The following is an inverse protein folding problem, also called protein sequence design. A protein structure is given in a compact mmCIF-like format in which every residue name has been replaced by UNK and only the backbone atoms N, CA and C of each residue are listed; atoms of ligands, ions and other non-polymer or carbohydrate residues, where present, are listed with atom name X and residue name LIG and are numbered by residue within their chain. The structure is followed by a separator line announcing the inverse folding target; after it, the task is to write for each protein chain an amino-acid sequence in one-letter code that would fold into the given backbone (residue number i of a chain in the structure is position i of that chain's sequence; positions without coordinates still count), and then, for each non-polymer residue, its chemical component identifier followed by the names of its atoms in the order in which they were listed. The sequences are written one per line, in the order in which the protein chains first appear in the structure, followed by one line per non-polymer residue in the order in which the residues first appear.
data_IF_156082775068
#
_entry.id   IF_156082775068
#
_cell.length_a   1.000
_cell.length_b   1.000
_cell.length_c   1.000
_cell.angle_alpha   90.00
_cell.angle_beta   90.00
_cell.angle_gamma   90.00
#
_symmetry.space_group_name_H-M   'P 1'
#
loop_
_entity.id
_entity.type
_entity.pdbx_description
1 polymer ?
#
# COMPACT_ATOMS: atom_id res chain seq x y z
N UNK A 1 7.73 52.90 11.02
CA UNK A 1 6.98 51.81 11.02
C UNK A 1 7.19 51.22 9.49
N UNK A 2 7.63 49.45 9.98
CA UNK A 2 7.83 48.84 8.68
C UNK A 2 6.53 48.52 8.21
N UNK A 3 6.32 48.28 7.29
CA UNK A 3 4.74 47.81 6.52
C UNK A 3 5.22 45.91 6.52
N UNK A 4 4.73 44.98 6.62
CA UNK A 4 4.53 43.68 6.64
C UNK A 4 3.96 43.39 5.07
N UNK A 5 4.88 42.92 4.46
CA UNK A 5 4.04 42.30 3.39
C UNK A 5 3.24 41.06 3.49
N UNK A 6 1.97 41.20 3.42
CA UNK A 6 0.88 40.45 3.07
C UNK A 6 1.17 38.81 2.52
N UNK A 7 1.04 38.06 3.02
CA UNK A 7 1.69 36.51 2.18
C UNK A 7 -0.31 36.44 1.49
N UNK A 8 -0.21 36.02 0.34
CA UNK A 8 -1.45 35.40 0.36
C UNK A 8 -1.94 34.21 0.68
N UNK A 9 -2.90 33.86 1.36
CA UNK A 9 -3.03 32.52 1.67
C UNK A 9 -3.80 31.92 0.47
N UNK A 10 -2.70 30.71 0.04
CA UNK A 10 -3.23 29.44 -0.81
C UNK A 10 -4.65 28.20 -0.99
N UNK A 11 -5.00 28.43 0.74
CA UNK A 11 -5.82 27.17 1.06
C UNK A 11 -7.26 27.59 0.93
N UNK A 12 -7.47 29.62 0.47
CA UNK A 12 -8.68 29.52 0.42
C UNK A 12 -9.46 29.10 -0.92
N UNK A 13 -8.35 28.80 -1.97
CA UNK A 13 -8.89 28.64 -3.48
C UNK A 13 -9.25 27.54 -3.92
N UNK A 14 -9.00 26.31 -2.91
CA UNK A 14 -8.93 24.82 -3.28
C UNK A 14 -10.63 24.53 -2.81
N UNK A 15 -11.25 25.40 -1.57
CA UNK A 15 -12.35 24.69 -1.20
C UNK A 15 -13.36 25.06 -1.97
N UNK A 16 -13.40 25.81 -3.03
CA UNK A 16 -14.39 26.64 -3.64
C UNK A 16 -14.80 26.37 -5.28
N UNK A 17 -14.31 25.22 -5.79
CA UNK A 17 -14.96 25.11 -7.05
C UNK A 17 -16.04 24.09 -6.68
N UNK A 18 -16.94 24.76 -7.82
CA UNK A 18 -18.34 24.35 -8.12
C UNK A 18 -18.20 23.02 -9.30
N UNK A 19 -18.24 21.62 -8.36
CA UNK A 19 -18.06 20.23 -10.05
C UNK A 19 -19.53 21.05 -10.32
N UNK A 20 -19.20 21.45 -11.49
CA UNK A 20 -20.35 20.77 -12.61
C UNK A 20 -20.67 19.64 -13.39
N UNK A 21 -21.45 19.13 -12.03
CA UNK A 21 -22.38 18.10 -12.67
C UNK A 21 -23.35 18.44 -13.69
N UNK A 22 -23.30 17.91 -15.16
CA UNK A 22 -24.37 17.98 -15.86
C UNK A 22 -25.63 17.76 -15.79
N UNK A 23 -26.65 18.37 -15.92
CA UNK A 23 -28.15 18.11 -16.30
C UNK A 23 -28.51 17.50 -17.26
N UNK A 24 -28.58 15.91 -17.06
CA UNK A 24 -29.82 15.72 -18.14
C UNK A 24 -31.62 15.30 -17.31
N UNK A 25 -32.64 15.66 -17.15
CA UNK A 25 -33.43 15.34 -16.55
C UNK A 25 -33.94 14.45 -17.22
N UNK A 26 -34.75 13.43 -16.80
CA UNK A 26 -36.00 12.67 -17.99
C UNK A 26 -37.15 12.69 -16.41
N UNK A 27 -37.93 13.21 -16.02
CA UNK A 27 -39.13 12.76 -14.82
C UNK A 27 -39.58 11.26 -15.58
N UNK A 28 -40.08 10.10 -14.89
CA UNK A 28 -41.56 9.52 -14.87
C UNK A 28 -41.64 9.00 -14.12
N UNK A 29 -42.81 8.94 -13.05
CA UNK A 29 -43.42 8.65 -11.91
C UNK A 29 -44.79 7.31 -12.86
N UNK A 30 -44.42 5.95 -11.86
CA UNK A 30 -45.11 5.35 -12.47
C UNK A 30 -45.24 4.70 -10.48
N UNK A 31 -46.16 4.53 -10.01
CA UNK A 31 -46.68 3.73 -8.66
C UNK A 31 -47.21 2.27 -9.57
N UNK A 32 -46.72 1.01 -8.74
CA UNK A 32 -47.84 0.45 -8.82
C UNK A 32 -47.51 -0.87 -7.75
N UNK A 33 -49.30 -0.71 -6.91
CA UNK A 33 -49.44 -1.76 -6.06
C UNK A 33 -49.36 -3.11 -6.01
N UNK A 34 -48.79 -3.51 -5.17
CA UNK A 34 -48.79 -5.15 -3.95
C UNK A 34 -50.23 -5.97 -5.13
N UNK A 35 -49.08 -7.42 -5.73
CA UNK A 35 -50.48 -8.38 -5.18
C UNK A 35 -49.97 -9.45 -4.73
N UNK A 36 -50.15 -9.84 -3.59
CA UNK A 36 -49.74 -11.31 -3.24
C UNK A 36 -49.47 -12.74 -4.09
N UNK A 37 -48.80 -13.39 -3.24
CA UNK A 37 -48.79 -14.58 -3.71
C UNK A 37 -47.63 -16.06 -2.56
N UNK A 38 -48.52 -16.88 -2.53
CA UNK A 38 -48.53 -17.87 -1.50
C UNK A 38 -47.00 -18.51 -1.08
N UNK A 39 -47.16 -19.50 -0.48
CA UNK A 39 -45.15 -19.96 -0.28
C UNK A 39 -45.33 -21.47 -1.14
N UNK A 40 -44.34 -21.42 -1.67
CA UNK A 40 -43.87 -22.49 -2.12
C UNK A 40 -42.61 -23.40 -1.49
N UNK A 41 -42.99 -24.79 -0.71
CA UNK A 41 -42.58 -25.39 -0.10
C UNK A 41 -41.06 -26.12 -1.17
N UNK A 42 -39.78 -25.86 -1.12
CA UNK A 42 -38.98 -26.31 -0.97
C UNK A 42 -37.98 -26.85 -0.26
N UNK A 43 -37.88 -28.14 -0.46
CA UNK A 43 -37.57 -29.13 0.70
C UNK A 43 -35.78 -28.80 0.19
N UNK A 44 -35.14 -28.49 1.93
CA UNK A 44 -33.61 -28.37 1.60
C UNK A 44 -32.77 -29.78 2.00
N UNK A 45 -31.79 -30.19 0.63
CA UNK A 45 -31.23 -30.89 0.95
C UNK A 45 -30.12 -30.46 2.41
N UNK A 46 -29.79 -31.81 3.06
CA UNK A 46 -29.17 -31.06 4.22
C UNK A 46 -27.46 -30.91 3.41
N UNK A 47 -27.16 -30.01 4.38
CA UNK A 47 -25.19 -29.46 4.18
C UNK A 47 -24.64 -30.55 4.74
N UNK A 48 -23.87 -31.20 3.72
CA UNK A 48 -22.76 -32.06 3.84
C UNK A 48 -22.05 -31.36 5.25
N UNK A 49 -21.18 -31.74 5.91
CA UNK A 49 -20.36 -30.84 6.60
C UNK A 49 -18.84 -31.25 6.32
N UNK A 50 -18.66 -29.45 5.80
CA UNK A 50 -17.66 -29.49 5.36
C UNK A 50 -16.67 -29.70 6.90
N UNK A 51 -15.42 -30.49 6.67
CA UNK A 51 -14.18 -30.77 7.61
C UNK A 51 -13.56 -28.91 7.33
N UNK A 52 -13.70 -27.88 8.06
CA UNK A 52 -13.16 -27.07 7.64
C UNK A 52 -11.72 -27.24 7.84
N UNK A 53 -11.51 -26.72 6.86
CA UNK A 53 -9.54 -26.85 6.84
C UNK A 53 -8.73 -26.21 8.20
N UNK A 54 -7.98 -26.54 8.48
CA UNK A 54 -7.48 -25.66 10.08
C UNK A 54 -7.01 -24.55 9.33
N UNK A 55 -7.38 -23.46 10.28
CA UNK A 55 -7.04 -21.95 9.51
C UNK A 55 -5.40 -21.60 8.96
N UNK A 56 -5.21 -21.12 8.26
CA UNK A 56 -3.72 -21.02 6.92
C UNK A 56 -3.33 -19.92 8.45
N UNK A 57 -1.68 -20.10 8.61
CA UNK A 57 -1.38 -19.63 9.68
C UNK A 57 -1.06 -18.10 9.01
N UNK A 58 -1.17 -16.87 9.72
CA UNK A 58 -0.65 -15.44 9.26
C UNK A 58 0.35 -15.23 8.57
N UNK A 59 0.44 -14.82 7.90
CA UNK A 59 2.07 -14.09 6.82
C UNK A 59 2.48 -13.22 8.23
N UNK A 60 3.84 -13.92 8.49
CA UNK A 60 4.82 -13.09 9.16
C UNK A 60 5.80 -12.05 8.49
N UNK A 61 5.62 -10.93 8.71
CA UNK A 61 6.03 -9.66 7.77
C UNK A 61 7.88 -9.44 8.71
N UNK A 62 8.70 -9.32 7.68
CA UNK A 62 10.04 -8.80 7.80
C UNK A 62 9.96 -7.17 7.10
N UNK A 63 10.41 -6.32 7.73
CA UNK A 63 11.28 -4.81 7.66
C UNK A 63 12.34 -4.50 7.40
N UNK A 64 13.21 -3.81 6.72
CA UNK A 64 14.08 -3.27 6.34
C UNK A 64 14.19 -1.68 5.92
N UNK A 65 14.75 -0.40 6.39
CA UNK A 65 14.70 0.35 5.56
C UNK A 65 15.94 0.83 5.56
N UNK A 66 16.43 1.32 4.31
CA UNK A 66 17.71 1.40 3.77
C UNK A 66 17.80 2.81 3.51
N UNK A 67 18.65 3.51 3.80
CA UNK A 67 19.05 5.00 3.24
C UNK A 67 19.97 4.76 2.38
N UNK A 68 19.34 5.71 1.26
CA UNK A 68 20.45 6.04 -0.09
C UNK A 68 20.83 8.06 0.13
N UNK A 69 22.09 7.48 -0.23
CA UNK A 69 23.07 8.76 -0.46
C UNK A 69 23.40 9.24 -1.95
N UNK A 70 23.38 10.09 -2.37
CA UNK A 70 23.69 10.42 -3.43
C UNK A 70 25.15 10.77 -3.63
N UNK A 71 26.26 10.21 -4.51
CA UNK A 71 27.64 9.86 -4.83
C UNK A 71 27.20 9.21 -6.30
N UNK A 72 27.91 10.07 -7.36
CA UNK A 72 27.57 9.55 -8.27
C UNK A 72 26.38 8.40 -8.91
N UNK A 73 25.36 9.13 -8.69
CA UNK A 73 23.52 7.93 -8.49
C UNK A 73 23.76 7.73 -7.16
N UNK A 74 21.79 7.57 -6.96
CA UNK A 74 21.64 7.28 -5.84
C UNK A 74 22.19 5.82 -5.03
N UNK A 75 23.26 5.52 -4.00
CA UNK A 75 23.75 4.32 -3.40
C UNK A 75 22.74 4.23 -1.76
N UNK A 76 22.98 2.93 -1.32
CA UNK A 76 22.75 2.38 -0.34
C UNK A 76 24.17 2.98 0.31
N UNK A 77 23.62 3.48 1.74
CA UNK A 77 24.57 4.08 2.59
C UNK A 77 24.09 3.32 4.11
N UNK A 78 23.14 3.35 4.49
CA UNK A 78 22.64 2.61 5.73
C UNK A 78 21.74 1.84 5.74
N UNK A 79 21.59 0.45 6.10
CA UNK A 79 20.67 -0.45 6.55
C UNK A 79 20.37 -0.87 7.39
N UNK A 80 19.31 -0.90 8.12
CA UNK A 80 18.54 -0.70 9.39
C UNK A 80 19.20 0.28 10.46
N UNK A 81 19.56 1.41 10.14
CA UNK A 81 20.44 2.19 10.52
C UNK A 81 22.20 1.78 10.85
N UNK A 82 22.57 0.67 10.34
CA UNK A 82 23.91 0.41 10.14
C UNK A 82 24.48 0.92 9.30
N UNK A 83 25.55 1.48 8.94
CA UNK A 83 26.33 1.83 8.01
C UNK A 83 26.98 0.95 7.41
N UNK A 84 26.84 0.70 5.86
CA UNK A 84 28.04 -0.07 5.03
C UNK A 84 28.71 0.27 4.70
N UNK A 85 29.92 -0.69 5.27
CA UNK A 85 31.34 -0.91 4.49
C UNK A 85 31.58 -0.46 3.43
N UNK A 86 32.30 0.75 2.41
CA UNK A 86 32.08 0.77 1.14
C UNK A 86 30.81 0.90 0.33
N UNK A 87 30.26 2.15 1.17
CA UNK A 87 29.12 2.16 0.61
C UNK A 87 29.24 3.37 -0.93
N UNK A 88 30.33 4.03 -1.35
CA UNK A 88 30.37 4.88 -2.35
C UNK A 88 30.53 3.17 -3.62
N UNK A 89 31.25 2.01 -3.11
CA UNK A 89 31.18 1.23 -4.58
C UNK A 89 30.23 0.13 -4.50
N UNK A 90 28.91 0.45 -3.65
CA UNK A 90 27.88 -0.23 -4.13
C UNK A 90 26.84 0.27 -5.19
N UNK A 91 26.26 -0.29 -5.89
CA UNK A 91 24.73 -0.59 -7.18
C UNK A 91 24.44 0.74 -6.44
N UNK A 92 23.78 1.37 -7.70
CA UNK A 92 22.77 2.53 -7.88
C UNK A 92 21.61 1.96 -7.46
N UNK A 93 20.87 3.09 -7.00
CA UNK A 93 19.46 2.66 -6.39
C UNK A 93 18.78 1.27 -7.09
N UNK A 94 18.68 2.02 -8.73
CA UNK A 94 18.29 0.83 -9.85
C UNK A 94 18.30 -0.65 -9.27
N UNK A 95 19.76 -0.66 -9.48
CA UNK A 95 20.47 -2.27 -9.74
C UNK A 95 20.28 -2.82 -8.15
N UNK A 96 20.20 -1.95 -7.20
CA UNK A 96 19.93 -2.47 -5.74
C UNK A 96 18.32 -2.79 -5.62
N UNK A 97 17.89 -1.89 -5.78
CA UNK A 97 16.13 -2.45 -6.11
C UNK A 97 15.83 -4.04 -7.04
N UNK A 98 16.25 -3.82 -7.92
CA UNK A 98 16.44 -5.28 -9.07
C UNK A 98 17.04 -6.18 -7.56
N UNK A 99 18.13 -5.73 -7.42
CA UNK A 99 18.72 -7.23 -6.49
C UNK A 99 17.41 -7.37 -4.88
N UNK A 100 17.37 -6.56 -4.55
CA UNK A 100 16.49 -6.69 -3.41
C UNK A 100 15.01 -7.34 -3.78
N UNK A 101 14.21 -7.00 -5.18
CA UNK A 101 13.20 -7.78 -5.56
C UNK A 101 13.28 -8.96 -5.60
N UNK A 102 14.49 -9.42 -6.39
CA UNK A 102 15.15 -11.09 -6.74
C UNK A 102 15.04 -12.05 -5.12
N UNK A 103 15.88 -11.29 -4.23
CA UNK A 103 15.65 -12.25 -2.93
C UNK A 103 14.02 -11.88 -1.90
N UNK A 104 13.38 -11.52 -3.17
CA UNK A 104 12.00 -11.47 -2.29
C UNK A 104 11.41 -10.12 -1.63
N UNK A 105 12.32 -9.14 -1.47
CA UNK A 105 12.04 -7.91 -0.60
C UNK A 105 11.17 -6.91 -1.74
N UNK A 106 9.97 -6.46 -1.30
CA UNK A 106 9.48 -5.50 -1.86
C UNK A 106 9.39 -4.05 -1.45
N UNK A 107 9.92 -3.23 -2.16
CA UNK A 107 9.75 -1.81 -2.04
C UNK A 107 8.35 -1.28 -1.55
N UNK A 108 8.35 -0.80 -0.06
CA UNK A 108 6.79 -0.23 0.33
C UNK A 108 6.55 1.83 -0.27
N UNK A 109 7.72 2.08 0.29
CA UNK A 109 7.26 3.41 0.17
C UNK A 109 8.88 3.87 -0.14
N UNK A 110 9.54 5.26 -0.84
CA UNK A 110 10.24 5.63 -0.10
C UNK A 110 10.24 7.08 -0.78
N UNK A 111 10.72 8.29 0.44
CA UNK A 111 10.78 9.25 0.54
C UNK A 111 12.12 10.34 0.82
N UNK A 112 12.20 11.00 0.24
CA UNK A 112 13.54 12.27 0.79
C UNK A 112 13.55 13.14 2.01
N UNK A 113 15.04 12.63 2.04
CA UNK A 113 14.93 13.17 3.53
C UNK A 113 16.03 14.50 3.29
N UNK A 114 16.52 15.25 4.39
CA UNK A 114 17.27 16.46 4.09
C UNK A 114 18.57 16.06 3.76
N UNK A 115 19.55 16.34 3.03
CA UNK A 115 21.01 16.64 2.80
C UNK A 115 21.43 15.30 1.75
N UNK A 116 20.20 15.44 0.79
CA UNK A 116 20.58 14.33 -0.26
C UNK A 116 20.44 13.06 -0.02
N UNK A 117 19.26 12.53 0.85
CA UNK A 117 19.25 11.35 1.51
C UNK A 117 17.75 10.67 1.18
N UNK A 118 17.52 10.11 0.77
CA UNK A 118 16.64 9.14 0.57
C UNK A 118 16.22 7.94 1.02
N UNK A 119 15.23 7.84 1.96
CA UNK A 119 14.97 6.76 2.89
C UNK A 119 13.65 5.52 2.00
N UNK A 120 13.96 4.81 2.17
CA UNK A 120 13.20 4.01 1.28
C UNK A 120 13.05 2.37 2.68
N UNK A 121 11.72 1.89 2.30
CA UNK A 121 11.14 1.02 3.07
C UNK A 121 10.61 0.38 2.56
N UNK A 122 11.54 -1.16 2.97
CA UNK A 122 10.80 -2.79 2.42
C UNK A 122 10.35 -3.73 3.14
N UNK A 123 9.65 -4.36 2.92
CA UNK A 123 9.03 -5.69 3.44
C UNK A 123 9.48 -6.98 2.48
N UNK A 124 9.25 -8.16 3.56
CA UNK A 124 9.33 -9.31 2.97
C UNK A 124 8.32 -10.13 3.94
N UNK A 125 7.78 -11.52 3.19
CA UNK A 125 6.91 -12.01 4.12
C UNK A 125 8.12 -13.44 4.32
N UNK A 126 8.42 -13.53 5.56
CA UNK A 126 9.03 -14.74 6.05
C UNK A 126 7.88 -16.33 5.91
N UNK A 127 7.80 -17.18 4.83
CA UNK A 127 7.45 -18.05 4.61
C UNK A 127 7.78 -18.94 5.70
N UNK A 128 6.70 -19.29 6.74
CA UNK A 128 6.92 -20.04 8.47
C UNK A 128 6.56 -21.55 7.27
N UNK A 129 7.64 -21.80 6.79
CA UNK A 129 7.63 -22.95 6.10
C UNK A 129 7.86 -24.19 6.92
N UNK A 130 6.73 -25.02 7.75
CA UNK A 130 7.05 -26.02 9.12
C UNK A 130 8.27 -26.68 8.81
N UNK A 131 9.11 -26.47 10.21
CA UNK A 131 10.17 -28.15 10.28
C UNK A 131 9.66 -28.93 9.99
N UNK A 132 10.54 -29.61 8.95
CA UNK A 132 10.43 -30.61 8.57
C UNK A 132 10.17 -31.73 9.55
N UNK A 133 9.60 -32.55 10.50
CA UNK A 133 9.82 -33.35 11.42
C UNK A 133 10.62 -34.79 11.33
N UNK A 134 12.01 -34.55 11.16
CA UNK A 134 13.17 -36.21 10.72
C UNK A 134 12.34 -37.44 11.78
N UNK A 135 11.53 -38.03 11.41
CA UNK A 135 11.44 -39.14 11.82
C UNK A 135 12.43 -40.33 11.67
#
# INVERSE_FOLDING_TARGET
MADRKKTPDLLASVLNEPVLLGEDEVKAVVKVEEAKAKPQKKSKPKPKKETASPPKAAPVWEYMTVTFREYDGWRPRLINGKELRGWKSQPVIHDYLNQMGVVGWELVSMGDRHRNQKEAYFKRQISSEASPTIK
#
